data_IF_199384203451
#
_entry.id   IF_199384203451
#
_cell.length_a   1.000
_cell.length_b   1.000
_cell.length_c   1.000
_cell.angle_alpha   90.00
_cell.angle_beta   90.00
_cell.angle_gamma   90.00
#
_symmetry.space_group_name_H-M   'P 1'
#
loop_
_entity.id
_entity.type
_entity.pdbx_description
1 polymer ?
#
# COMPACT_ATOMS: atom_id res chain seq x y z
N UNK A 1 54.34 -22.59 24.16
CA UNK A 1 52.96 -22.31 24.04
C UNK A 1 52.22 -21.07 24.65
N UNK A 2 52.34 -20.15 23.93
CA UNK A 2 51.50 -18.60 24.84
C UNK A 2 50.35 -19.13 24.37
N UNK A 3 49.14 -18.72 25.43
CA UNK A 3 47.74 -19.01 24.88
C UNK A 3 47.37 -17.81 23.94
N UNK A 4 46.82 -18.34 23.33
CA UNK A 4 45.43 -17.13 21.86
C UNK A 4 44.73 -16.95 23.44
N UNK A 5 44.99 -15.69 23.29
CA UNK A 5 44.24 -14.77 24.26
C UNK A 5 42.41 -14.73 22.81
N UNK A 6 41.43 -15.47 23.65
CA UNK A 6 40.35 -15.38 22.87
C UNK A 6 39.87 -13.73 22.82
N UNK A 7 40.12 -13.27 21.57
CA UNK A 7 39.49 -11.94 22.24
C UNK A 7 38.31 -11.74 21.52
N UNK A 8 37.09 -11.60 22.57
CA UNK A 8 35.96 -11.42 22.35
C UNK A 8 35.29 -10.55 21.26
N UNK A 9 34.39 -10.93 19.97
CA UNK A 9 34.20 -9.61 19.12
C UNK A 9 32.70 -9.91 20.46
N UNK A 10 32.34 -8.74 20.23
CA UNK A 10 30.82 -8.27 20.69
C UNK A 10 29.98 -7.20 19.13
N UNK A 11 28.78 -7.49 19.27
CA UNK A 11 28.06 -6.69 18.04
C UNK A 11 27.60 -5.24 18.53
N UNK A 12 27.70 -4.21 18.46
CA UNK A 12 27.10 -3.00 19.25
C UNK A 12 26.38 -2.31 17.60
N UNK A 13 25.25 -1.59 17.98
CA UNK A 13 24.63 -0.78 17.41
C UNK A 13 25.41 0.61 17.04
N UNK A 14 24.69 1.64 16.29
CA UNK A 14 24.80 2.90 16.10
C UNK A 14 24.53 3.66 17.19
N UNK A 15 23.59 3.57 18.30
CA UNK A 15 24.01 3.93 19.14
C UNK A 15 23.80 3.16 20.55
N UNK A 16 23.36 3.42 21.85
CA UNK A 16 23.58 2.52 22.91
C UNK A 16 23.83 2.99 24.54
N UNK A 17 22.68 2.72 25.11
CA UNK A 17 23.01 3.22 26.83
C UNK A 17 24.89 2.99 27.37
N UNK A 18 25.31 2.81 28.22
CA UNK A 18 26.21 2.55 29.07
C UNK A 18 26.09 1.56 29.55
N UNK A 19 24.73 1.32 30.01
CA UNK A 19 24.38 0.17 30.24
C UNK A 19 23.83 -1.23 29.25
N UNK A 20 23.59 -1.33 28.42
CA UNK A 20 23.39 -2.05 27.30
C UNK A 20 24.69 -2.57 26.63
N UNK A 21 26.02 -0.99 26.73
CA UNK A 21 27.37 -1.85 26.31
C UNK A 21 28.02 -2.73 27.28
N UNK A 22 27.26 -2.40 28.31
CA UNK A 22 27.99 -3.18 29.63
C UNK A 22 27.60 -5.02 29.81
N UNK A 23 25.89 -4.86 29.18
CA UNK A 23 25.43 -6.04 29.22
C UNK A 23 25.70 -7.18 28.12
N UNK A 24 26.09 -6.21 27.50
CA UNK A 24 26.90 -6.90 25.67
C UNK A 24 28.20 -7.10 25.89
N UNK A 25 28.60 -6.36 27.02
CA UNK A 25 30.16 -6.96 27.15
C UNK A 25 30.23 -8.41 28.16
N UNK A 26 28.94 -8.66 29.46
CA UNK A 26 28.76 -9.72 30.09
C UNK A 26 29.49 -9.08 31.54
N UNK A 27 29.69 -7.45 31.91
CA UNK A 27 30.31 -7.38 32.84
C UNK A 27 29.27 -6.17 33.60
N UNK A 28 29.45 -6.23 35.13
CA UNK A 28 28.63 -5.46 35.68
C UNK A 28 28.77 -4.06 34.72
N UNK A 29 27.55 -3.55 34.62
CA UNK A 29 27.23 -1.83 34.57
C UNK A 29 28.25 -0.97 35.49
N UNK A 30 28.31 -0.98 36.97
CA UNK A 30 29.23 -0.41 37.72
C UNK A 30 30.83 -0.51 37.84
N UNK A 31 30.81 -2.15 37.10
CA UNK A 31 32.75 -1.64 37.02
C UNK A 31 32.73 -0.89 35.29
N UNK A 32 32.43 -1.06 35.06
CA UNK A 32 32.07 0.12 33.66
C UNK A 32 32.34 1.29 33.77
N UNK A 33 31.42 2.20 34.76
CA UNK A 33 31.44 3.37 35.30
C UNK A 33 32.83 3.90 35.61
N UNK A 34 32.65 2.88 36.79
CA UNK A 34 33.62 3.07 37.85
C UNK A 34 35.09 3.23 37.22
N UNK A 35 35.66 2.42 35.77
CA UNK A 35 36.85 2.45 35.00
C UNK A 35 36.84 4.08 33.93
N UNK A 36 35.70 3.94 33.36
CA UNK A 36 35.63 5.58 33.40
C UNK A 36 35.69 6.79 33.83
N UNK A 37 35.26 6.83 34.88
CA UNK A 37 35.67 7.54 36.07
C UNK A 37 37.15 7.56 36.77
N UNK A 38 37.71 6.46 36.53
CA UNK A 38 39.38 6.60 36.59
C UNK A 38 39.69 6.81 35.77
N UNK A 39 39.42 7.01 34.35
CA UNK A 39 39.29 7.81 33.35
C UNK A 39 39.31 8.97 33.09
N UNK A 40 38.74 9.40 34.11
CA UNK A 40 38.52 11.28 33.97
C UNK A 40 37.34 11.62 33.27
N UNK A 41 36.06 10.36 32.71
CA UNK A 41 35.12 10.92 32.11
C UNK A 41 34.42 10.58 33.15
N UNK A 42 33.28 11.25 33.25
CA UNK A 42 31.80 11.63 34.05
C UNK A 42 30.48 10.94 33.32
N UNK A 43 29.92 9.53 33.46
CA UNK A 43 29.70 9.07 32.55
C UNK A 43 27.89 8.41 33.29
N UNK A 44 26.57 9.07 33.13
CA UNK A 44 26.21 8.10 33.83
C UNK A 44 25.63 6.51 32.92
N UNK A 45 24.88 5.67 33.52
CA UNK A 45 24.26 4.92 33.49
C UNK A 45 23.00 4.63 31.80
N UNK A 46 22.54 5.98 32.20
CA UNK A 46 21.62 5.95 30.86
C UNK A 46 21.71 6.93 29.69
N UNK A 47 23.25 7.42 29.80
CA UNK A 47 23.51 8.40 29.17
C UNK A 47 23.88 7.34 27.44
N UNK A 48 23.62 8.10 26.48
CA UNK A 48 23.52 7.14 25.23
C UNK A 48 25.25 7.66 24.95
N UNK A 49 25.60 6.49 23.87
CA UNK A 49 26.61 7.23 23.42
C UNK A 49 26.71 6.10 21.70
N UNK A 50 27.47 7.19 20.97
CA UNK A 50 28.02 6.50 20.09
C UNK A 50 28.56 5.28 19.53
N UNK A 51 29.01 4.59 18.78
CA UNK A 51 29.76 3.47 18.00
C UNK A 51 31.14 3.88 18.39
N UNK A 52 31.22 4.99 17.67
CA UNK A 52 32.93 5.30 17.98
C UNK A 52 33.35 5.16 19.07
N UNK A 53 32.46 6.31 20.12
CA UNK A 53 32.54 5.57 22.06
C UNK A 53 32.59 4.75 22.59
N UNK A 54 31.84 3.51 22.24
CA UNK A 54 31.08 2.47 22.61
C UNK A 54 32.62 1.48 22.48
N UNK A 55 33.15 1.21 20.89
CA UNK A 55 34.52 1.09 20.42
C UNK A 55 35.67 1.49 21.30
N UNK A 56 35.76 2.47 21.40
CA UNK A 56 36.90 2.78 22.29
C UNK A 56 36.91 2.25 23.57
N UNK A 57 35.42 2.76 24.48
CA UNK A 57 35.74 1.82 25.79
C UNK A 57 35.94 0.29 25.75
N UNK A 58 35.06 -0.31 24.79
CA UNK A 58 35.17 -1.72 24.21
C UNK A 58 36.61 -2.24 23.96
N UNK A 59 37.15 -1.29 23.40
CA UNK A 59 38.70 -1.55 23.30
C UNK A 59 39.54 -1.67 24.95
N UNK A 60 39.33 -0.59 25.25
CA UNK A 60 39.85 -0.49 26.73
C UNK A 60 39.81 -1.94 27.98
N UNK A 61 38.85 -2.83 26.98
CA UNK A 61 38.74 -4.20 27.87
C UNK A 61 39.14 -5.13 27.38
N UNK A 62 40.14 -5.13 26.01
CA UNK A 62 40.21 -5.89 25.37
C UNK A 62 39.21 -6.43 24.24
N UNK A 63 38.23 -5.61 24.04
CA UNK A 63 37.14 -6.53 23.66
C UNK A 63 36.50 -5.44 22.07
N UNK A 64 36.60 -6.57 20.86
CA UNK A 64 36.42 -5.50 19.45
C UNK A 64 35.46 -5.61 19.33
N UNK A 65 34.37 -4.16 19.48
CA UNK A 65 33.23 -3.48 18.74
C UNK A 65 33.09 -3.69 17.06
N UNK A 66 32.27 -4.64 17.08
CA UNK A 66 32.09 -4.66 15.74
C UNK A 66 30.48 -4.08 15.31
N UNK A 67 30.16 -3.46 14.25
CA UNK A 67 28.93 -2.90 14.30
C UNK A 67 27.60 -3.67 13.67
N UNK A 68 27.05 -3.77 14.50
CA UNK A 68 25.86 -4.50 14.31
C UNK A 68 24.97 -4.74 12.96
N UNK A 69 25.44 -4.80 12.09
CA UNK A 69 24.35 -4.03 11.14
C UNK A 69 22.93 -4.57 10.89
N UNK A 70 22.26 -3.37 11.54
CA UNK A 70 21.23 -3.44 11.49
C UNK A 70 20.54 -4.33 10.16
N UNK A 71 20.16 -5.30 10.35
CA UNK A 71 19.20 -5.99 9.15
C UNK A 71 17.78 -5.72 9.76
N UNK A 72 17.73 -4.80 8.08
CA UNK A 72 16.48 -3.91 8.06
C UNK A 72 15.71 -5.60 7.90
N UNK A 73 14.43 -5.76 8.79
CA UNK A 73 14.23 -7.10 8.69
C UNK A 73 12.42 -6.35 8.07
N UNK A 74 12.28 -5.17 7.73
CA UNK A 74 11.10 -4.62 6.88
C UNK A 74 11.88 -4.75 5.87
N UNK A 75 13.02 -4.51 5.26
CA UNK A 75 13.31 -4.13 4.01
C UNK A 75 13.57 -6.08 3.48
N UNK A 76 14.14 -6.88 4.48
CA UNK A 76 14.27 -8.48 4.30
C UNK A 76 12.97 -8.69 3.97
N UNK A 77 12.01 -8.63 4.82
CA UNK A 77 10.52 -9.55 3.90
C UNK A 77 10.09 -8.64 3.41
N UNK A 78 10.65 -7.41 3.02
CA UNK A 78 9.86 -6.79 1.81
C UNK A 78 10.98 -6.88 0.66
N UNK A 79 11.62 -7.78 0.48
CA UNK A 79 13.16 -7.80 -0.72
C UNK A 79 12.09 -9.11 -0.55
N UNK A 80 12.43 -9.06 -2.31
CA UNK A 80 11.40 -10.03 -3.34
C UNK A 80 13.08 -11.23 -3.63
N UNK A 81 12.64 -12.17 -2.93
CA UNK A 81 13.63 -13.13 -3.28
C UNK A 81 13.78 -13.75 -5.10
N UNK A 82 14.53 -13.89 -5.39
CA UNK A 82 13.84 -14.70 -6.60
C UNK A 82 13.77 -15.98 -6.69
N UNK A 83 12.16 -16.03 -7.01
CA UNK A 83 11.28 -17.08 -7.37
C UNK A 83 11.79 -18.30 -8.05
N UNK A 84 11.93 -19.56 -7.68
CA UNK A 84 11.71 -20.76 -8.18
C UNK A 84 11.07 -20.72 -9.68
N UNK A 85 11.19 -20.50 -10.73
CA UNK A 85 10.11 -20.61 -11.95
C UNK A 85 9.48 -22.05 -11.90
N UNK A 86 10.16 -22.87 -11.68
CA UNK A 86 9.28 -23.96 -11.81
C UNK A 86 8.38 -24.84 -10.66
N UNK A 87 8.30 -23.09 -9.39
CA UNK A 87 7.02 -23.67 -8.39
C UNK A 87 6.04 -22.63 -9.11
N UNK A 88 6.68 -21.55 -10.13
CA UNK A 88 5.23 -21.13 -10.53
C UNK A 88 4.07 -21.76 -10.70
N UNK A 89 2.80 -20.81 -10.69
CA UNK A 89 1.52 -21.59 -11.30
C UNK A 89 0.94 -20.17 -12.13
N UNK A 90 0.52 -20.48 -13.17
CA UNK A 90 -1.24 -19.32 -13.47
C UNK A 90 -2.18 -18.58 -12.90
N UNK A 91 -1.96 -17.41 -12.83
CA UNK A 91 -3.06 -16.77 -11.46
C UNK A 91 -3.84 -15.98 -11.82
N UNK A 92 -5.00 -15.35 -11.34
CA UNK A 92 -5.94 -14.43 -12.61
C UNK A 92 -5.58 -13.71 -12.13
N UNK A 93 -5.93 -12.80 -13.51
CA UNK A 93 -5.44 -10.80 -13.82
C UNK A 93 -6.81 -10.32 -12.66
N UNK A 94 -5.56 -9.74 -12.16
CA UNK A 94 -6.23 -8.29 -11.26
C UNK A 94 -6.55 -6.88 -12.28
N UNK A 95 -7.43 -6.70 -11.92
CA UNK A 95 -8.13 -5.65 -13.24
C UNK A 95 -8.80 -4.27 -12.46
N UNK A 96 -7.84 -3.48 -12.68
CA UNK A 96 -9.16 -2.21 -12.04
C UNK A 96 -9.44 -1.33 -13.02
N UNK A 97 -11.23 -0.58 -12.91
CA UNK A 97 -11.41 -0.14 -13.71
C UNK A 97 -11.70 1.51 -13.03
N UNK A 98 -11.47 2.40 -13.82
CA UNK A 98 -10.82 3.50 -13.79
C UNK A 98 -12.16 4.25 -14.97
N UNK A 99 -11.87 5.53 -14.99
CA UNK A 99 -12.39 6.67 -16.02
C UNK A 99 -13.41 7.77 -14.96
N UNK A 100 -13.81 8.17 -15.91
CA UNK A 100 -14.83 9.56 -15.44
C UNK A 100 -15.75 9.54 -14.69
N UNK A 101 -16.20 10.20 -13.63
CA UNK A 101 -17.67 10.13 -12.98
C UNK A 101 -18.45 10.27 -14.36
N UNK A 102 -19.96 9.23 -13.90
CA UNK A 102 -21.04 8.97 -15.12
C UNK A 102 -20.71 8.23 -16.42
N UNK A 103 -19.67 7.97 -16.72
CA UNK A 103 -19.01 7.52 -17.58
C UNK A 103 -19.62 5.85 -17.49
N UNK A 104 -20.05 5.11 -16.23
CA UNK A 104 -20.89 4.51 -16.24
C UNK A 104 -20.25 2.42 -15.46
N UNK A 105 -18.86 3.22 -14.97
CA UNK A 105 -17.79 2.21 -14.10
C UNK A 105 -18.54 1.33 -13.37
N UNK A 106 -19.58 1.71 -12.11
CA UNK A 106 -19.97 0.74 -11.46
C UNK A 106 -21.34 0.12 -12.22
N UNK A 107 -21.88 0.74 -13.16
CA UNK A 107 -23.04 -0.02 -13.67
C UNK A 107 -22.73 -0.47 -15.10
N UNK A 108 -21.42 -0.81 -15.65
CA UNK A 108 -20.33 -1.83 -16.45
C UNK A 108 -20.37 -2.84 -15.19
N UNK A 109 -19.55 -2.65 -14.02
CA UNK A 109 -19.11 -3.37 -13.07
C UNK A 109 -20.88 -4.40 -12.69
N UNK A 110 -21.57 -3.64 -12.47
CA UNK A 110 -22.94 -4.20 -12.13
C UNK A 110 -23.74 -4.84 -13.09
N UNK A 111 -23.47 -5.00 -14.57
CA UNK A 111 -23.54 -5.90 -15.38
C UNK A 111 -22.92 -6.88 -15.38
N UNK A 112 -21.14 -6.91 -14.99
CA UNK A 112 -20.74 -7.89 -15.18
C UNK A 112 -20.92 -8.70 -14.06
N UNK A 113 -21.07 -8.71 -12.61
CA UNK A 113 -21.42 -9.33 -11.65
C UNK A 113 -22.77 -9.82 -11.50
N UNK A 114 -23.87 -9.50 -12.40
CA UNK A 114 -25.29 -9.66 -12.51
C UNK A 114 -25.76 -9.08 -11.10
N UNK A 115 -25.20 -7.71 -10.86
CA UNK A 115 -25.72 -7.31 -9.24
C UNK A 115 -26.19 -5.87 -9.26
N UNK A 116 -26.98 -5.39 -8.50
CA UNK A 116 -27.59 -3.70 -8.82
C UNK A 116 -27.03 -2.80 -7.23
N UNK A 117 -25.68 -2.81 -7.56
CA UNK A 117 -24.67 -2.36 -6.22
C UNK A 117 -25.09 -0.54 -6.72
N UNK A 118 -25.25 -0.36 -7.87
CA UNK A 118 -25.44 1.12 -7.96
C UNK A 118 -26.63 1.57 -7.16
N UNK A 119 -27.81 0.94 -6.38
CA UNK A 119 -28.89 1.17 -6.70
C UNK A 119 -28.85 1.35 -4.56
N UNK A 120 -27.33 1.19 -4.43
CA UNK A 120 -27.82 0.99 -3.11
C UNK A 120 -26.43 1.67 -2.08
N UNK A 121 -25.62 1.98 -3.40
CA UNK A 121 -24.52 3.05 -2.46
C UNK A 121 -25.36 5.01 -2.39
N UNK A 122 -24.76 5.46 -1.94
CA UNK A 122 -24.99 6.75 -1.88
C UNK A 122 -24.85 7.32 -2.75
N UNK A 123 -25.85 8.00 -3.48
CA UNK A 123 -25.60 8.93 -4.65
C UNK A 123 -25.38 7.89 -5.95
N UNK A 124 -25.24 7.03 -5.67
CA UNK A 124 -24.92 5.64 -7.40
C UNK A 124 -23.82 6.13 -7.79
N UNK A 125 -22.84 6.45 -6.55
CA UNK A 125 -21.81 6.60 -7.05
C UNK A 125 -20.43 5.47 -6.36
N UNK A 126 -19.30 5.09 -6.52
CA UNK A 126 -18.52 4.69 -5.75
C UNK A 126 -17.81 5.25 -4.98
N UNK A 127 -17.73 4.87 -3.73
CA UNK A 127 -16.94 5.85 -2.96
C UNK A 127 -16.18 4.91 -2.21
N UNK A 128 -15.95 3.89 -2.26
CA UNK A 128 -14.82 2.83 -1.57
C UNK A 128 -14.23 2.03 -2.56
N UNK A 129 -13.00 1.35 -2.47
CA UNK A 129 -12.27 0.50 -3.01
C UNK A 129 -12.90 -0.67 -3.19
N UNK A 130 -13.94 -1.12 -3.82
CA UNK A 130 -14.56 -2.74 -4.49
C UNK A 130 -13.76 -3.38 -4.63
N UNK A 131 -13.08 -5.05 -4.37
CA UNK A 131 -12.60 -6.10 -4.66
C UNK A 131 -13.37 -7.17 -4.86
N UNK A 132 -13.66 -7.79 -5.99
CA UNK A 132 -14.58 -8.88 -6.34
C UNK A 132 -13.91 -9.83 -7.34
N UNK A 133 -14.56 -11.06 -7.53
CA UNK A 133 -13.80 -12.07 -8.11
C UNK A 133 -15.20 -12.45 -8.93
N UNK A 134 -15.00 -12.24 -10.46
CA UNK A 134 -15.71 -12.87 -11.56
C UNK A 134 -15.45 -14.26 -12.57
N UNK A 135 -16.43 -14.87 -12.29
CA UNK A 135 -15.71 -16.00 -13.16
C UNK A 135 -16.38 -16.24 -14.68
N UNK A 136 -15.71 -16.60 -15.82
CA UNK A 136 -16.15 -16.80 -16.98
C UNK A 136 -15.36 -17.43 -17.94
N UNK A 137 -16.04 -18.37 -18.78
CA UNK A 137 -15.37 -19.67 -19.20
C UNK A 137 -14.63 -20.36 -18.24
N UNK A 138 -14.80 -20.49 -16.78
CA UNK A 138 -14.13 -21.56 -15.97
C UNK A 138 -12.88 -20.32 -15.34
N UNK A 139 -12.73 -19.79 -16.15
CA UNK A 139 -11.56 -18.57 -15.35
C UNK A 139 -12.09 -17.45 -15.00
N UNK A 140 -11.26 -16.86 -13.71
CA UNK A 140 -10.99 -16.05 -12.49
C UNK A 140 -10.31 -14.99 -13.38
N UNK A 141 -11.31 -13.58 -12.74
CA UNK A 141 -10.63 -12.26 -12.83
C UNK A 141 -11.18 -11.54 -11.45
N UNK A 142 -10.38 -10.77 -11.38
CA UNK A 142 -10.55 -10.11 -9.96
C UNK A 142 -10.36 -8.43 -10.19
N UNK A 143 -11.41 -8.08 -10.02
CA UNK A 143 -11.98 -6.52 -10.33
C UNK A 143 -11.43 -6.04 -9.07
N UNK A 144 -10.72 -4.89 -9.50
CA UNK A 144 -10.70 -3.71 -8.28
C UNK A 144 -12.18 -2.58 -8.49
N UNK A 145 -12.86 -2.14 -7.88
CA UNK A 145 -13.73 -0.40 -8.74
C UNK A 145 -12.73 0.10 -7.69
N UNK A 146 -12.88 1.34 -8.36
CA UNK A 146 -12.38 2.82 -7.73
C UNK A 146 -13.04 3.63 -7.64
N UNK A 147 -13.67 4.74 -6.88
CA UNK A 147 -14.08 6.20 -6.99
C UNK A 147 -13.47 7.06 -8.26
N UNK A 148 -14.49 7.62 -9.13
CA UNK A 148 -13.98 8.25 -10.12
C UNK A 148 -14.04 9.86 -9.91
N UNK A 149 -14.35 10.23 -8.50
CA UNK A 149 -14.53 11.22 -8.26
C UNK A 149 -12.84 11.87 -7.96
N UNK A 150 -12.70 13.61 -8.40
CA UNK A 150 -10.97 13.88 -8.09
C UNK A 150 -10.72 13.77 -6.42
N UNK A 151 -11.11 13.87 -5.88
CA UNK A 151 -11.41 13.92 -4.48
C UNK A 151 -10.38 12.61 -4.37
N UNK A 152 -10.31 11.50 -4.98
CA UNK A 152 -10.58 9.71 -4.28
C UNK A 152 -8.83 9.66 -5.67
N UNK A 153 -8.16 10.90 -5.96
CA UNK A 153 -6.73 10.09 -6.90
C UNK A 153 -6.29 8.99 -5.70
N UNK A 154 -5.65 8.97 -4.87
CA UNK A 154 -4.95 8.24 -4.05
C UNK A 154 -5.67 6.60 -4.60
N UNK A 155 -7.02 6.79 -4.54
CA UNK A 155 -7.64 5.37 -4.42
C UNK A 155 -7.65 5.11 -5.58
N UNK A 156 -7.51 5.48 -7.10
CA UNK A 156 -7.18 5.13 -8.26
C UNK A 156 -5.60 4.74 -8.45
N UNK A 157 -4.92 5.77 -7.57
CA UNK A 157 -3.26 5.14 -8.01
C UNK A 157 -2.83 4.30 -6.99
N UNK A 158 -3.63 3.83 -6.57
CA UNK A 158 -3.49 2.64 -5.42
C UNK A 158 -4.34 1.51 -6.14
N UNK A 159 -5.27 1.31 -6.97
CA UNK A 159 -5.95 0.80 -7.88
C UNK A 159 -4.80 0.02 -8.85
N UNK A 160 -4.18 1.42 -9.99
CA UNK A 160 -3.91 1.26 -10.86
C UNK A 160 -2.02 -0.30 -10.23
N UNK A 161 -1.15 0.71 -8.86
CA UNK A 161 -0.60 -0.08 -9.07
C UNK A 161 -0.19 -1.15 -8.49
N UNK A 162 -1.44 -1.73 -7.86
CA UNK A 162 -2.25 -3.03 -7.57
C UNK A 162 -2.81 -4.11 -8.30
N UNK A 163 -2.75 -3.73 -9.57
CA UNK A 163 -3.42 -4.70 -10.62
C UNK A 163 -2.05 -4.92 -11.82
N UNK A 164 -3.06 -5.56 -12.51
CA UNK A 164 -2.25 -6.32 -13.97
C UNK A 164 -2.14 -5.30 -15.49
N UNK A 165 -3.93 -5.46 -15.69
CA UNK A 165 -4.46 -4.76 -15.92
C UNK A 165 -5.53 -3.20 -15.99
N UNK A 166 -5.80 -2.06 -16.58
CA UNK A 166 -6.49 -1.43 -16.27
C UNK A 166 -7.53 -1.30 -17.37
N UNK A 167 -8.94 -1.35 -17.01
CA UNK A 167 -10.13 -1.03 -17.92
C UNK A 167 -10.37 0.70 -17.48
N UNK A 168 -10.11 0.95 -18.69
CA UNK A 168 -10.49 2.89 -18.97
C UNK A 168 -11.74 2.52 -19.47
N UNK A 169 -12.76 3.19 -18.82
CA UNK A 169 -14.27 3.58 -18.92
C UNK A 169 -14.52 4.78 -19.47
N UNK A 170 -14.75 4.89 -21.31
CA UNK A 170 -15.22 6.35 -21.71
C UNK A 170 -16.46 6.33 -22.27
N UNK A 171 -17.27 7.24 -21.79
CA UNK A 171 -18.15 6.91 -22.54
C UNK A 171 -18.73 7.60 -23.99
N UNK A 172 -18.93 7.07 -25.07
CA UNK A 172 -19.00 7.14 -26.46
C UNK A 172 -19.96 8.39 -27.08
N UNK A 173 -21.13 8.91 -25.91
CA UNK A 173 -21.87 10.28 -25.84
C UNK A 173 -20.97 11.58 -25.51
N UNK A 174 -19.94 11.38 -24.38
CA UNK A 174 -19.34 12.46 -23.62
C UNK A 174 -17.76 12.66 -24.00
N UNK A 175 -17.02 11.77 -24.40
CA UNK A 175 -15.81 11.55 -25.00
C UNK A 175 -14.73 11.62 -24.10
N UNK A 176 -13.38 11.63 -24.13
CA UNK A 176 -12.38 12.11 -23.26
C UNK A 176 -12.28 13.32 -22.23
N UNK A 177 -12.56 13.08 -20.91
CA UNK A 177 -12.81 14.14 -20.14
C UNK A 177 -11.73 14.28 -19.13
N UNK A 178 -11.37 15.35 -18.53
CA UNK A 178 -9.93 15.60 -17.27
C UNK A 178 -9.63 14.19 -16.39
N UNK A 179 -10.75 13.42 -15.89
CA UNK A 179 -10.55 12.57 -14.89
C UNK A 179 -10.20 11.38 -15.76
N UNK A 180 -10.39 10.88 -17.50
CA UNK A 180 -9.84 10.12 -18.12
C UNK A 180 -8.58 10.22 -18.12
N UNK A 181 -8.23 11.85 -18.46
CA UNK A 181 -6.67 11.57 -18.58
C UNK A 181 -5.93 11.43 -17.54
N UNK A 182 -6.39 11.80 -16.26
CA UNK A 182 -5.36 11.64 -14.99
C UNK A 182 -5.42 10.06 -14.79
N UNK A 183 -6.68 9.18 -15.05
CA UNK A 183 -6.50 7.99 -15.41
C UNK A 183 -5.22 7.05 -15.91
N UNK A 184 -5.29 7.67 -17.12
CA UNK A 184 -4.55 7.72 -18.19
C UNK A 184 -2.67 7.41 -17.80
N UNK A 185 -2.83 8.94 -17.10
CA UNK A 185 -1.41 8.85 -16.47
C UNK A 185 -0.85 8.00 -15.01
N UNK A 186 -2.11 8.13 -14.35
CA UNK A 186 -2.08 6.66 -13.11
C UNK A 186 -1.59 5.42 -13.82
N UNK A 187 -2.78 4.94 -14.61
CA UNK A 187 -2.25 3.75 -15.24
C UNK A 187 -0.83 3.42 -15.90
N UNK A 188 -0.37 4.68 -16.95
CA UNK A 188 0.74 4.62 -16.92
C UNK A 188 2.03 4.47 -16.04
N UNK A 189 1.95 5.64 -15.64
CA UNK A 189 2.82 5.58 -14.39
C UNK A 189 3.04 4.23 -13.49
N UNK A 190 2.24 3.59 -13.09
CA UNK A 190 2.03 1.97 -12.68
C UNK A 190 2.58 1.19 -14.25
N UNK A 191 2.97 1.31 -14.95
CA UNK A 191 3.29 0.42 -15.70
C UNK A 191 2.13 -0.15 -15.97
N UNK A 192 0.99 -0.47 -16.02
CA UNK A 192 -0.14 -1.22 -16.61
C UNK A 192 -1.12 -0.94 -17.47
N UNK A 193 -0.58 -2.31 -18.30
CA UNK A 193 -1.49 -2.42 -19.68
C UNK A 193 -2.61 -1.99 -19.49
N UNK A 194 -3.61 -1.11 -20.55
CA UNK A 194 -4.66 -0.22 -20.68
C UNK A 194 -5.42 -1.10 -21.68
N UNK A 195 -6.96 -1.22 -21.22
CA UNK A 195 -7.55 -1.97 -22.33
C UNK A 195 -8.90 -0.83 -22.07
N UNK A 196 -9.15 -0.45 -22.69
CA UNK A 196 -10.30 0.84 -23.28
C UNK A 196 -11.87 0.06 -23.39
N UNK A 197 -12.63 0.18 -22.45
CA UNK A 197 -14.08 0.21 -22.86
C UNK A 197 -14.74 1.25 -22.84
N UNK A 198 -15.21 1.72 -24.53
CA UNK A 198 -16.09 2.63 -24.92
C UNK A 198 -17.81 2.48 -24.39
N UNK A 199 -17.86 2.79 -23.50
CA UNK A 199 -19.17 2.37 -23.27
C UNK A 199 -20.54 3.67 -23.72
N UNK A 200 -21.64 3.19 -23.35
CA UNK A 200 -22.77 3.82 -23.89
C UNK A 200 -23.30 3.87 -25.01
N UNK A 201 -22.50 2.82 -26.21
CA UNK A 201 -22.82 2.86 -27.33
C UNK A 201 -24.14 2.65 -27.66
N UNK A 202 -25.09 2.29 -27.14
CA UNK A 202 -26.66 2.75 -26.91
C UNK A 202 -27.52 3.84 -27.44
N UNK A 203 -26.74 4.76 -26.43
CA UNK A 203 -26.82 6.14 -27.05
C UNK A 203 -27.09 6.95 -27.94
N UNK A 204 -28.61 7.62 -28.42
CA UNK A 204 -28.20 8.48 -29.23
C UNK A 204 -27.03 9.91 -29.07
N UNK A 205 -26.28 9.71 -30.22
CA UNK A 205 -25.31 10.37 -30.53
C UNK A 205 -23.71 9.55 -29.89
N UNK A 206 -24.00 8.55 -29.73
CA UNK A 206 -22.33 7.61 -29.67
C UNK A 206 -21.67 7.72 -30.67
N UNK A 207 -20.15 8.33 -30.62
CA UNK A 207 -19.36 8.46 -31.63
C UNK A 207 -18.10 8.19 -31.10
N UNK A 208 -17.92 6.45 -31.41
CA UNK A 208 -17.14 5.73 -31.11
C UNK A 208 -15.11 6.24 -31.65
N UNK A 209 -15.14 7.04 -32.90
CA UNK A 209 -13.97 7.26 -33.61
C UNK A 209 -13.97 8.69 -32.81
N UNK A 210 -14.73 9.63 -32.43
CA UNK A 210 -14.31 10.52 -31.53
C UNK A 210 -13.91 10.48 -30.90
N UNK A 211 -14.30 9.42 -29.72
CA UNK A 211 -13.57 8.60 -28.53
C UNK A 211 -12.16 8.33 -28.89
N UNK A 212 -11.85 7.26 -29.85
CA UNK A 212 -10.53 7.05 -30.85
C UNK A 212 -9.73 7.52 -30.70
N UNK A 213 -10.16 9.18 -31.53
CA UNK A 213 -9.28 10.19 -31.94
C UNK A 213 -8.51 11.18 -30.88
N UNK A 214 -9.89 11.21 -29.74
CA UNK A 214 -9.48 12.47 -28.24
C UNK A 214 -8.49 11.38 -27.40
N UNK A 215 -8.57 9.96 -27.49
CA UNK A 215 -7.13 9.11 -26.70
C UNK A 215 -6.02 9.33 -27.38
N UNK A 216 -5.98 9.29 -29.09
CA UNK A 216 -5.10 9.10 -29.77
C UNK A 216 -4.55 10.27 -29.23
N UNK A 217 -4.79 11.36 -29.05
CA UNK A 217 -3.92 12.86 -28.53
C UNK A 217 -3.74 12.50 -26.99
N UNK A 218 -3.82 11.69 -25.99
CA UNK A 218 -3.83 11.42 -25.43
C UNK A 218 -2.31 10.40 -25.07
N UNK A 219 -1.86 9.41 -26.41
CA UNK A 219 -1.45 8.25 -26.66
C UNK A 219 -1.96 6.95 -26.19
N UNK A 220 -3.02 6.42 -26.41
CA UNK A 220 -3.63 5.78 -26.56
C UNK A 220 -4.00 5.65 -28.21
N UNK A 221 -3.12 4.90 -28.93
CA UNK A 221 -3.71 4.54 -30.30
C UNK A 221 -4.40 3.21 -30.32
N UNK A 222 -5.08 3.10 -31.13
CA UNK A 222 -6.22 2.25 -30.92
C UNK A 222 -5.93 1.08 -31.83
N UNK A 223 -5.69 -0.24 -32.12
CA UNK A 223 -5.29 -1.23 -32.54
C UNK A 223 -5.45 -1.28 -33.90
N UNK A 224 -6.95 -1.40 -34.19
CA UNK A 224 -7.69 -1.24 -35.52
C UNK A 224 -7.06 0.36 -36.14
N UNK A 225 -5.67 0.89 -35.71
CA UNK A 225 -5.56 2.24 -36.23
C UNK A 225 -4.23 2.00 -36.54
N UNK A 226 -3.36 0.76 -35.79
CA UNK A 226 -1.83 0.37 -36.08
C UNK A 226 -1.29 1.13 -34.54
N UNK A 227 -1.99 0.74 -33.88
CA UNK A 227 -1.53 1.05 -32.31
C UNK A 227 -1.59 -0.19 -31.60
N UNK A 228 -1.31 -0.23 -30.27
CA UNK A 228 -1.60 -1.35 -29.52
C UNK A 228 -2.08 -1.35 -28.33
N UNK A 229 -3.47 -0.37 -28.20
CA UNK A 229 -4.22 -0.16 -27.20
C UNK A 229 -5.48 -1.03 -28.03
N UNK A 230 -6.23 -2.09 -27.46
CA UNK A 230 -7.87 -2.40 -27.14
C UNK A 230 -8.34 -1.92 -26.54
N UNK A 231 -9.59 -1.61 -27.98
CA UNK A 231 -10.91 -0.73 -27.77
C UNK A 231 -11.97 -1.54 -27.86
N UNK A 232 -12.86 -1.69 -26.90
CA UNK A 232 -13.78 -2.48 -26.85
C UNK A 232 -15.27 -1.60 -27.02
N UNK A 233 -16.46 -1.60 -27.48
CA UNK A 233 -17.48 -0.90 -27.63
C UNK A 233 -18.37 -1.74 -27.16
N UNK A 234 -18.98 -0.92 -25.49
CA UNK A 234 -20.02 -1.98 -24.71
C UNK A 234 -20.58 -0.70 -24.82
N UNK A 235 -21.73 -1.72 -23.83
CA UNK A 235 -23.24 -0.57 -23.24
C UNK A 235 -23.19 -1.74 -22.11
N UNK A 236 -23.21 -1.22 -20.88
CA UNK A 236 -23.18 -1.88 -19.51
C UNK A 236 -25.08 -1.49 -19.75
N UNK A 237 -26.05 -1.06 -20.48
CA UNK A 237 -27.88 -1.32 -20.04
C UNK A 237 -27.99 -2.43 -20.70
N UNK A 238 -27.34 -2.53 -22.26
CA UNK A 238 -27.88 -3.81 -23.35
C UNK A 238 -27.37 -4.86 -22.90
N UNK A 239 -25.74 -4.90 -22.11
CA UNK A 239 -25.37 -5.70 -21.96
C UNK A 239 -24.16 -6.26 -22.88
N UNK A 240 -24.26 -5.31 -24.01
CA UNK A 240 -23.68 -5.60 -25.32
C UNK A 240 -21.97 -5.46 -25.51
N UNK A 241 -21.42 -6.27 -25.95
CA UNK A 241 -19.89 -6.05 -26.23
C UNK A 241 -19.01 -6.33 -24.58
N UNK A 242 -20.05 -6.79 -23.49
CA UNK A 242 -19.24 -7.19 -22.12
C UNK A 242 -18.57 -8.70 -22.07
N UNK A 243 -18.95 -9.55 -22.95
CA UNK A 243 -18.15 -10.64 -22.87
C UNK A 243 -17.09 -10.65 -23.62
N UNK A 244 -17.01 -9.59 -24.88
CA UNK A 244 -15.85 -9.68 -26.18
C UNK A 244 -14.74 -8.92 -24.79
N UNK A 245 -15.02 -7.55 -24.03
CA UNK A 245 -14.33 -6.71 -23.33
C UNK A 245 -13.97 -7.78 -22.26
N UNK A 246 -14.56 -8.90 -21.50
CA UNK A 246 -13.53 -9.76 -20.48
C UNK A 246 -12.58 -10.95 -21.03
N UNK A 247 -12.88 -11.31 -22.60
CA UNK A 247 -12.15 -12.48 -23.46
C UNK A 247 -11.11 -11.38 -23.47
N UNK A 248 -11.13 -10.13 -24.25
CA UNK A 248 -9.72 -9.17 -24.02
C UNK A 248 -8.92 -9.09 -22.94
N UNK A 249 -9.55 -9.26 -21.78
CA UNK A 249 -9.12 -9.29 -20.48
C UNK A 249 -8.35 -10.18 -20.36
N UNK A 250 -9.03 -11.63 -20.33
CA UNK A 250 -8.22 -12.93 -20.93
C UNK A 250 -7.08 -13.35 -21.43
N UNK A 251 -6.99 -12.10 -22.68
CA UNK A 251 -5.90 -12.50 -23.57
C UNK A 251 -4.95 -11.84 -22.81
N UNK A 252 -5.05 -10.31 -22.63
CA UNK A 252 -4.21 -9.06 -22.05
C UNK A 252 -3.47 -9.96 -21.18
N UNK A 253 -3.72 -10.97 -20.18
CA UNK A 253 -3.22 -11.70 -18.94
C UNK A 253 -2.46 -12.81 -19.45
N UNK A 254 -3.15 -13.85 -20.66
CA UNK A 254 -2.01 -14.71 -21.01
C UNK A 254 -0.50 -14.22 -21.93
N UNK A 255 -0.96 -12.92 -22.28
CA UNK A 255 0.08 -12.41 -23.49
C UNK A 255 0.97 -12.03 -22.11
N UNK A 256 0.70 -11.12 -20.55
CA UNK A 256 1.72 -11.29 -19.87
C UNK A 256 2.42 -12.04 -19.19
N UNK A 257 1.66 -13.36 -19.08
CA UNK A 257 2.37 -14.57 -18.60
C UNK A 257 2.13 -14.29 -16.97
N UNK A 258 0.99 -14.30 -16.56
CA UNK A 258 0.67 -13.89 -15.40
C UNK A 258 1.13 -15.12 -14.35
N UNK A 259 2.38 -15.26 -13.01
CA UNK A 259 2.35 -16.19 -12.29
C UNK A 259 2.76 -15.88 -11.33
N UNK A 260 2.39 -16.93 -10.30
CA UNK A 260 2.70 -16.42 -8.69
C UNK A 260 3.03 -17.63 -8.27
N UNK A 261 3.88 -17.75 -7.06
CA UNK A 261 3.94 -18.82 -6.17
C UNK A 261 2.85 -19.62 -5.36
N UNK A 262 2.03 -20.37 -5.12
CA UNK A 262 0.67 -20.56 -3.94
C UNK A 262 1.82 -21.23 -3.20
N UNK A 263 2.74 -21.60 -2.70
CA UNK A 263 3.10 -22.65 -1.49
C UNK A 263 4.03 -21.93 -0.88
N UNK A 264 4.17 -20.56 -1.25
CA UNK A 264 5.14 -19.48 -0.17
C UNK A 264 4.35 -18.82 0.84
N UNK A 265 4.61 -18.13 2.03
CA UNK A 265 4.20 -17.62 2.60
C UNK A 265 3.41 -16.38 2.17
N UNK A 266 2.21 -16.04 2.37
CA UNK A 266 1.37 -15.27 1.47
C UNK A 266 2.01 -13.56 2.71
N UNK A 267 2.01 -13.06 0.76
CA UNK A 267 2.27 -11.54 0.48
C UNK A 267 1.14 -10.94 -0.32
N UNK A 268 0.58 -9.49 -0.28
CA UNK A 268 -0.39 -8.74 -0.57
C UNK A 268 -0.56 -7.15 -0.26
N UNK A 269 -1.29 -6.48 -0.60
CA UNK A 269 -1.92 -5.10 -0.30
C UNK A 269 -2.72 -4.81 0.26
N UNK A 270 -3.20 -4.41 1.24
CA UNK A 270 -3.76 -3.79 1.81
C UNK A 270 -5.10 -2.53 0.82
N UNK A 271 -6.43 -3.62 0.45
CA UNK A 271 -6.84 -2.43 -0.18
C UNK A 271 -7.47 -1.22 0.21
N UNK A 272 -8.28 -1.68 1.25
CA UNK A 272 -9.16 -0.94 2.50
C UNK A 272 -9.20 -1.70 3.89
N UNK A 273 -9.34 -0.72 4.80
CA UNK A 273 -9.71 -1.04 6.37
C UNK A 273 -10.03 -0.09 7.20
N UNK A 274 -11.20 -0.51 7.71
CA UNK A 274 -12.02 0.06 8.97
C UNK A 274 -11.87 -0.47 10.24
N UNK A 275 -12.44 0.17 11.04
CA UNK A 275 -13.29 -0.39 12.31
C UNK A 275 -14.43 -0.52 12.80
N UNK A 276 -14.44 -1.25 12.33
CA UNK A 276 -16.19 -2.21 12.81
C UNK A 276 -16.67 -2.24 14.47
N UNK A 277 -17.94 -1.85 14.45
CA UNK A 277 -18.05 -1.58 15.90
C UNK A 277 -18.09 -2.78 16.30
N UNK A 278 -18.58 -4.17 16.18
CA UNK A 278 -19.16 -5.39 16.56
C UNK A 278 -18.07 -6.58 16.56
N UNK A 279 -17.03 -6.31 14.87
CA UNK A 279 -15.91 -7.37 14.59
C UNK A 279 -14.52 -6.55 14.73
N UNK A 280 -14.54 -5.48 15.45
CA UNK A 280 -13.20 -4.38 15.65
C UNK A 280 -12.24 -4.01 14.12
N UNK A 281 -10.81 -4.44 14.11
CA UNK A 281 -10.28 -4.13 13.25
C UNK A 281 -10.30 -4.88 11.97
N UNK A 282 -11.30 -4.48 10.78
CA UNK A 282 -11.34 -5.02 9.55
C UNK A 282 -10.73 -4.52 8.57
N UNK A 283 -9.85 -5.26 7.72
CA UNK A 283 -8.83 -5.09 6.25
C UNK A 283 -9.40 -6.03 5.09
N UNK A 284 -9.77 -5.13 4.19
CA UNK A 284 -9.75 -6.14 2.66
C UNK A 284 -8.68 -6.20 2.18
N UNK A 285 -7.86 -6.95 2.12
CA UNK A 285 -6.30 -7.42 1.33
C UNK A 285 -6.52 -8.19 0.21
N UNK A 286 -5.88 -8.16 -0.72
CA UNK A 286 -5.71 -8.45 -1.75
C UNK A 286 -4.43 -9.33 -1.96
N UNK A 287 -4.40 -11.01 -1.95
CA UNK A 287 -3.11 -11.71 -2.16
C UNK A 287 -2.54 -11.23 -3.33
N UNK A 288 -1.28 -11.06 -3.19
CA UNK A 288 -0.28 -11.13 -4.81
C UNK A 288 0.26 -12.72 -4.61
N UNK A 289 1.11 -12.75 -3.60
CA UNK A 289 1.99 -13.80 -3.80
C UNK A 289 1.76 -15.26 -2.32
N UNK A 290 1.72 -16.43 -3.06
CA UNK A 290 1.27 -17.15 -1.83
C UNK A 290 -0.32 -17.51 -1.13
N UNK A 291 -0.30 -18.18 -0.12
CA UNK A 291 -1.58 -18.36 0.57
C UNK A 291 -1.73 -18.29 1.55
N UNK A 292 -2.58 -17.12 1.75
CA UNK A 292 -3.55 -16.79 2.97
C UNK A 292 -4.08 -17.52 3.76
N UNK A 293 -3.80 -18.02 5.18
CA UNK A 293 -4.52 -19.30 5.77
C UNK A 293 -5.10 -18.70 7.00
N UNK A 294 -6.60 -19.17 7.68
CA UNK A 294 -7.15 -19.02 8.67
C UNK A 294 -5.72 -19.52 9.68
N UNK A 295 -5.78 -18.25 10.72
CA UNK A 295 -4.57 -18.61 12.26
C UNK A 295 -3.29 -18.29 11.69
N UNK A 296 -2.93 -17.50 10.20
CA UNK A 296 -1.81 -17.29 9.81
C UNK A 296 -1.45 -15.90 10.72
N UNK A 297 -0.18 -16.10 11.67
CA UNK A 297 0.79 -14.80 11.84
C UNK A 297 0.79 -13.46 10.70
N UNK A 298 0.59 -12.26 10.51
CA UNK A 298 0.59 -11.61 9.64
C UNK A 298 0.59 -10.07 10.41
N UNK A 299 1.70 -9.27 9.40
CA UNK A 299 2.18 -7.99 9.72
C UNK A 299 1.55 -6.89 8.46
N UNK A 300 1.41 -5.98 8.96
CA UNK A 300 0.95 -4.79 7.73
C UNK A 300 1.27 -3.69 8.62
N UNK A 301 2.20 -2.51 7.92
CA UNK A 301 2.81 -1.68 8.44
C UNK A 301 3.42 -1.50 9.88
N UNK A 302 2.50 -0.69 11.03
CA UNK A 302 2.50 -0.16 12.14
C UNK A 302 1.34 -1.73 12.99
N UNK A 303 0.52 -2.77 12.19
CA UNK A 303 0.27 -3.45 12.53
C UNK A 303 0.14 -4.78 12.61
N UNK A 304 0.05 -5.65 13.70
CA UNK A 304 0.17 -7.10 13.70
C UNK A 304 -0.90 -8.04 14.15
N UNK A 305 -0.79 -9.41 13.60
CA UNK A 305 -1.93 -10.00 14.43
C UNK A 305 -2.49 -11.70 13.95
N UNK A 306 -3.36 -11.96 14.10
CA UNK A 306 -3.49 -13.53 13.76
C UNK A 306 -5.31 -13.70 13.24
N UNK A 307 -5.15 -14.31 11.83
CA UNK A 307 -5.90 -14.22 10.97
C UNK A 307 -7.05 -15.14 11.19
N UNK A 308 -7.91 -14.36 12.61
CA UNK A 308 -9.23 -15.28 13.27
C UNK A 308 -10.00 -15.49 12.23
N UNK A 309 -10.90 -14.69 10.95
CA UNK A 309 -11.72 -15.44 10.19
C UNK A 309 -11.18 -14.44 8.81
N UNK A 310 -11.84 -15.14 7.60
CA UNK A 310 -11.39 -14.62 6.24
C UNK A 310 -12.91 -14.42 5.71
N UNK A 311 -13.41 -13.65 5.05
CA UNK A 311 -14.60 -13.63 4.05
C UNK A 311 -14.06 -13.46 2.66
N UNK A 312 -15.02 -14.20 1.77
CA UNK A 312 -14.75 -13.26 0.34
C UNK A 312 -15.57 -12.52 0.40
N UNK A 313 -15.47 -11.48 -0.99
CA UNK A 313 -16.10 -10.54 -1.97
C UNK A 313 -18.00 -10.75 -1.26
N UNK A 314 -18.92 -12.18 -1.15
CA UNK A 314 -19.63 -12.43 -1.09
C UNK A 314 -20.12 -12.56 0.72
N UNK A 315 -19.18 -11.90 1.49
CA UNK A 315 -19.49 -12.38 2.67
C UNK A 315 -19.06 -14.31 3.43
N UNK A 316 -19.01 -15.25 2.45
CA UNK A 316 -18.83 -16.73 2.51
C UNK A 316 -17.64 -16.51 3.70
N UNK A 317 -17.39 -17.19 4.64
CA UNK A 317 -16.53 -17.57 5.27
C UNK A 317 -15.44 -18.72 4.78
N UNK A 318 -13.90 -17.89 4.03
CA UNK A 318 -13.19 -19.35 3.48
C UNK A 318 -12.08 -19.73 4.54
N UNK A 319 -11.53 -20.46 4.06
CA UNK A 319 -10.25 -20.83 5.24
C UNK A 319 -8.90 -20.82 4.65
N UNK A 320 -8.72 -20.14 3.29
CA UNK A 320 -7.48 -20.08 2.27
C UNK A 320 -7.86 -19.36 1.24
N UNK A 321 -7.27 -18.37 1.44
CA UNK A 321 -7.26 -17.54 0.26
C UNK A 321 -5.49 -17.67 -0.86
N UNK A 322 -5.83 -17.85 -1.99
CA UNK A 322 -4.11 -17.73 -2.93
C UNK A 322 -4.17 -16.60 -3.94
N UNK A 323 -3.24 -16.85 -4.65
CA UNK A 323 -2.72 -15.31 -5.25
C UNK A 323 -4.10 -14.76 -6.32
N UNK A 324 -3.62 -13.47 -6.27
CA UNK A 324 -4.82 -12.57 -7.21
C UNK A 324 -6.87 -12.72 -6.54
N UNK A 325 -6.76 -12.73 -5.42
CA UNK A 325 -8.40 -13.18 -4.25
C UNK A 325 -8.32 -12.46 -3.30
N UNK A 326 -9.25 -11.02 -3.29
CA UNK A 326 -9.13 -10.26 -2.26
C UNK A 326 -9.94 -11.64 -1.32
N UNK A 327 -9.53 -10.61 0.18
CA UNK A 327 -10.40 -11.43 1.21
C UNK A 327 -10.63 -10.33 2.17
N UNK A 328 -11.73 -10.06 3.02
CA UNK A 328 -11.76 -9.56 3.74
C UNK A 328 -10.84 -10.26 5.10
N UNK A 329 -9.98 -9.72 6.07
CA UNK A 329 -9.67 -10.30 7.51
C UNK A 329 -10.02 -9.88 8.43
N UNK A 330 -9.87 -10.68 9.79
CA UNK A 330 -10.32 -10.16 10.94
C UNK A 330 -9.23 -10.51 11.80
N UNK A 331 -8.55 -9.64 13.20
CA UNK A 331 -7.53 -10.26 13.72
C UNK A 331 -6.36 -9.51 14.00
N UNK A 332 -6.40 -8.31 13.40
CA UNK A 332 -5.16 -7.32 13.39
C UNK A 332 -5.36 -6.36 14.68
N UNK A 333 -4.35 -6.19 15.17
CA UNK A 333 -4.34 -5.93 16.72
C UNK A 333 -4.99 -4.06 16.14
N UNK A 334 -4.37 -3.76 15.08
CA UNK A 334 -5.25 -2.39 14.75
C UNK A 334 -5.94 -2.05 13.35
N UNK A 335 -6.23 -0.89 12.94
CA UNK A 335 -6.31 -0.66 11.18
C UNK A 335 -5.44 -0.26 10.95
N UNK A 336 -4.41 -0.57 9.77
CA UNK A 336 -3.69 -0.94 8.91
C UNK A 336 -4.14 0.46 8.11
N UNK A 337 -3.32 0.88 7.11
CA UNK A 337 -3.20 1.81 6.71
C UNK A 337 -3.40 1.23 4.74
N UNK A 338 -4.20 2.16 4.16
CA UNK A 338 -4.87 0.79 2.93
C UNK A 338 -3.45 1.24 2.02
N UNK A 339 -3.32 0.64 1.04
CA UNK A 339 -2.28 0.62 0.48
C UNK A 339 -0.71 -0.21 1.08
N UNK A 340 -0.87 0.07 2.55
CA UNK A 340 0.09 -1.19 2.91
C UNK A 340 0.78 -2.73 2.46
N UNK A 341 1.50 -2.74 2.69
CA UNK A 341 2.07 -4.08 1.86
C UNK A 341 1.67 -5.18 3.05
N UNK A 342 0.98 -6.44 3.49
CA UNK A 342 1.20 -7.42 4.25
C UNK A 342 1.87 -8.62 3.70
N UNK A 343 2.55 -9.14 5.10
CA UNK A 343 3.33 -10.48 5.00
C UNK A 343 2.45 -11.25 5.77
N UNK A 344 2.60 -12.19 5.63
CA UNK A 344 2.65 -13.33 6.74
C UNK A 344 3.80 -13.86 7.44
N UNK A 345 3.95 -14.42 8.78
CA UNK A 345 5.07 -14.83 9.38
C UNK A 345 4.66 -16.12 9.78
N UNK A 346 6.37 -16.88 10.00
CA UNK A 346 6.20 -17.75 10.80
C UNK A 346 5.93 -17.98 12.15
N UNK A 347 5.87 -16.72 12.90
CA UNK A 347 5.54 -16.63 14.58
C UNK A 347 5.21 -15.68 14.66
N UNK A 348 4.26 -15.39 15.11
CA UNK A 348 3.57 -14.11 16.25
C UNK A 348 4.75 -13.42 16.61
N UNK A 349 6.21 -13.64 17.26
CA UNK A 349 6.93 -12.55 17.02
C UNK A 349 7.84 -12.08 16.04
N UNK A 350 8.15 -13.03 15.09
CA UNK A 350 8.33 -11.97 14.09
C UNK A 350 7.39 -11.07 13.42
N UNK A 351 6.04 -11.16 13.40
CA UNK A 351 4.96 -10.36 12.78
C UNK A 351 4.83 -9.09 13.96
N UNK A 352 5.37 -9.11 15.39
CA UNK A 352 5.61 -7.78 16.27
C UNK A 352 6.76 -7.51 15.72
N UNK A 353 7.70 -8.08 15.82
CA UNK A 353 9.13 -7.35 15.38
C UNK A 353 9.39 -6.61 14.20
N UNK A 354 8.62 -7.09 12.72
CA UNK A 354 8.03 -6.18 11.91
C UNK A 354 7.67 -4.87 12.08
N UNK A 355 6.23 -4.83 13.04
CA UNK A 355 5.17 -4.16 12.90
C UNK A 355 6.20 -3.02 14.37
N UNK A 356 7.04 -3.47 14.93
CA UNK A 356 7.67 -2.33 15.54
C UNK A 356 8.97 -1.66 15.04
N UNK A 357 9.61 -2.76 14.10
CA UNK A 357 10.94 -2.07 13.24
C UNK A 357 10.08 -0.72 12.23
N UNK A 358 8.72 -1.39 11.60
CA UNK A 358 8.46 -0.25 11.09
C UNK A 358 8.18 0.63 11.36
N UNK A 359 7.07 1.08 12.66
CA UNK A 359 7.03 2.27 13.47
C UNK A 359 8.43 2.98 13.87
N UNK A 360 9.90 2.55 14.28
CA UNK A 360 10.83 2.99 14.22
C UNK A 360 10.83 3.71 13.24
N UNK A 361 11.40 2.93 11.79
CA UNK A 361 11.65 3.45 11.04
C UNK A 361 10.56 4.83 10.19
N UNK A 362 9.53 4.96 10.84
CA UNK A 362 8.41 5.28 10.21
C UNK A 362 8.82 6.88 11.36
N UNK A 363 9.30 6.85 12.31
CA UNK A 363 9.45 7.46 13.48
C UNK A 363 10.72 8.34 13.18
N UNK A 364 11.42 7.56 12.30
CA UNK A 364 12.92 7.91 11.85
C UNK A 364 13.00 9.23 10.70
N UNK A 365 12.26 8.79 10.17
CA UNK A 365 11.90 9.32 8.84
C UNK A 365 11.36 10.46 9.17
N UNK A 366 10.27 10.43 9.37
CA UNK A 366 9.35 11.80 10.15
C UNK A 366 10.30 12.97 11.31
N UNK A 367 11.60 12.15 11.53
CA UNK A 367 12.67 13.12 12.25
C UNK A 367 13.52 13.60 11.33
N UNK A 368 13.89 13.04 10.12
CA UNK A 368 15.02 13.84 9.63
C UNK A 368 14.13 14.46 8.65
N UNK A 369 12.92 14.01 7.77
CA UNK A 369 12.22 15.17 7.21
C UNK A 369 11.84 16.90 8.15
N UNK A 370 11.87 16.19 9.39
CA UNK A 370 11.47 17.33 10.08
C UNK A 370 12.76 18.68 10.67
N UNK A 371 14.06 17.75 10.60
CA UNK A 371 15.13 18.42 10.63
C UNK A 371 15.73 19.35 9.59
N UNK A 372 14.89 18.85 8.36
CA UNK A 372 15.26 19.92 6.85
C UNK A 372 14.41 20.67 6.90
N UNK A 373 13.30 20.53 7.86
CA UNK A 373 12.41 22.15 7.89
C UNK A 373 12.57 22.61 8.72
N UNK A 374 13.08 23.34 9.57
CA UNK A 374 13.65 23.80 10.60
C UNK A 374 15.25 24.32 10.35
N UNK A 375 15.45 25.13 9.44
CA UNK A 375 15.93 26.31 9.62
C UNK A 375 16.06 27.20 10.40
N UNK A 376 17.15 27.85 11.05
CA UNK A 376 17.05 29.42 12.17
C UNK A 376 16.57 30.38 11.15
N UNK A 377 17.04 30.64 10.02
CA UNK A 377 16.41 31.46 9.07
C UNK A 377 14.94 31.23 8.57
N UNK A 378 14.81 30.37 8.85
CA UNK A 378 13.09 29.73 8.54
C UNK A 378 12.17 30.13 9.89
N UNK A 379 12.88 30.72 10.71
CA UNK A 379 12.10 30.49 11.75
C UNK A 379 12.00 32.09 12.47
N UNK A 380 12.94 32.64 11.78
CA UNK A 380 13.12 34.41 11.69
C UNK A 380 11.92 34.95 10.77
N UNK A 381 12.40 33.91 9.57
CA UNK A 381 11.44 34.50 8.40
C UNK A 381 9.25 33.95 8.82
N UNK A 382 8.85 33.70 9.62
CA UNK A 382 8.00 32.97 10.07
C UNK A 382 7.38 33.67 11.31
N UNK A 383 8.86 34.41 12.28
CA UNK A 383 8.38 35.29 13.24
C UNK A 383 7.50 36.56 12.32
N UNK A 384 8.63 37.08 11.59
CA UNK A 384 8.04 38.36 10.48
C UNK A 384 7.03 38.32 9.45
N UNK A 385 6.58 37.36 9.41
CA UNK A 385 5.59 36.84 8.37
C UNK A 385 4.02 37.02 9.30
N UNK A 386 4.07 37.43 10.80
CA UNK A 386 3.28 37.14 11.21
C UNK A 386 2.22 35.94 11.03
N UNK A 387 1.16 35.89 12.96
CA UNK A 387 0.75 34.66 12.59
C UNK A 387 -0.56 33.97 11.68
N UNK A 388 0.07 33.19 10.88
CA UNK A 388 -0.32 32.44 10.46
C UNK A 388 -1.83 31.98 10.95
N UNK A 389 -2.71 31.79 10.89
CA UNK A 389 -3.96 31.70 11.81
C UNK A 389 -4.09 29.99 10.94
N UNK A 390 -4.13 29.20 11.83
CA UNK A 390 -3.99 27.47 11.79
C UNK A 390 -5.17 26.90 11.74
N UNK A 391 -6.31 26.66 11.09
CA UNK A 391 -7.31 25.87 11.10
C UNK A 391 -6.96 24.40 11.51
N UNK A 392 -6.95 24.12 12.44
CA UNK A 392 -6.94 22.55 13.14
C UNK A 392 -8.40 21.71 12.74
N UNK A 393 -8.68 20.51 12.37
CA UNK A 393 -9.96 20.38 11.76
C UNK A 393 -9.37 18.43 12.11
N UNK A 394 -10.61 17.45 13.50
CA UNK A 394 -10.50 16.36 12.79
C UNK A 394 -11.79 15.80 12.07
N UNK A 395 -11.25 14.76 10.93
CA UNK A 395 -12.05 14.11 10.59
C UNK A 395 -12.30 12.87 10.72
N UNK A 396 -13.16 12.04 10.55
CA UNK A 396 -14.05 10.82 10.63
C UNK A 396 -14.41 10.49 9.76
N UNK A 397 -14.34 9.35 9.32
CA UNK A 397 -14.84 8.54 8.13
C UNK A 397 -15.03 6.89 8.56
N UNK A 398 -15.87 6.21 7.70
CA UNK A 398 -16.15 4.99 7.73
C UNK A 398 -15.28 4.14 7.27
N UNK A 399 -14.40 4.46 6.79
CA UNK A 399 -13.40 3.58 5.82
C UNK A 399 -11.77 4.94 5.96
N UNK A 400 -10.56 3.78 6.19
CA UNK A 400 -9.11 4.77 5.73
C UNK A 400 -9.31 5.72 4.57
N UNK A 401 -9.63 5.28 3.24
CA UNK A 401 -9.53 5.97 2.27
C UNK A 401 -10.26 7.08 2.14
N UNK A 402 -11.41 6.86 2.44
CA UNK A 402 -12.37 8.25 2.75
C UNK A 402 -11.76 9.21 3.72
N UNK A 403 -11.11 8.81 5.09
CA UNK A 403 -10.53 10.33 5.75
C UNK A 403 -9.02 10.52 4.93
N UNK A 404 -8.46 9.91 4.38
CA UNK A 404 -6.98 10.23 3.59
C UNK A 404 -7.64 11.36 2.25
N UNK A 405 -9.03 10.57 1.49
CA UNK A 405 -9.09 11.46 0.01
C UNK A 405 -9.49 12.95 1.11
N UNK A 406 -10.41 13.21 1.99
CA UNK A 406 -10.95 14.25 3.04
C UNK A 406 -9.78 15.09 2.62
N UNK A 407 -8.81 14.16 3.28
CA UNK A 407 -7.70 15.19 3.96
C UNK A 407 -7.06 15.79 2.97
N UNK A 408 -6.74 15.04 1.82
CA UNK A 408 -5.92 15.97 1.06
C UNK A 408 -6.84 16.75 0.42
N UNK A 409 -8.51 16.45 0.36
CA UNK A 409 -9.16 17.95 -0.45
C UNK A 409 -8.99 19.24 0.66
N UNK A 410 -9.17 19.14 2.17
CA UNK A 410 -9.17 20.15 2.73
C UNK A 410 -7.58 20.45 2.83
N UNK A 411 -6.66 20.24 3.03
CA UNK A 411 -5.01 20.76 2.76
C UNK A 411 -4.93 21.48 1.50
N UNK A 412 -5.49 21.37 0.67
CA UNK A 412 -5.27 22.06 -0.47
C UNK A 412 -5.95 23.55 -0.35
N UNK A 413 -7.00 23.86 0.14
CA UNK A 413 -7.49 24.39 0.56
C UNK A 413 -6.96 25.69 1.49
N UNK A 414 -5.61 25.34 1.91
CA UNK A 414 -4.78 25.83 2.58
C UNK A 414 -4.42 27.09 1.63
N UNK A 415 -4.77 28.73 2.33
CA UNK A 415 -4.04 29.97 1.48
C UNK A 415 -2.71 30.56 2.04
N UNK A 416 -2.50 31.60 1.85
CA UNK A 416 -1.49 32.54 2.68
C UNK A 416 -1.61 33.43 4.14
N UNK A 417 -3.44 33.07 4.05
CA UNK A 417 -3.95 33.65 5.45
C UNK A 417 -4.04 32.39 6.73
N UNK A 418 -4.42 31.06 6.03
CA UNK A 418 -5.12 29.61 7.06
C UNK A 418 -4.23 29.09 6.55
N UNK A 419 -4.08 28.42 7.32
CA UNK A 419 -3.35 26.80 7.15
C UNK A 419 -3.85 25.91 8.11
N UNK A 420 -4.56 24.98 6.88
CA UNK A 420 -5.66 23.73 7.36
C UNK A 420 -4.59 22.76 7.78
N UNK A 421 -4.69 22.11 8.79
CA UNK A 421 -3.78 20.92 9.45
C UNK A 421 -5.33 20.16 10.00
N UNK A 422 -4.66 18.95 9.59
CA UNK A 422 -5.78 17.70 9.76
C UNK A 422 -5.35 17.00 11.07
N UNK A 423 -6.34 16.40 11.93
CA UNK A 423 -5.50 15.92 13.20
C UNK A 423 -6.02 14.34 13.40
N UNK A 424 -5.28 13.39 13.53
CA UNK A 424 -6.70 12.54 14.04
C UNK A 424 -6.72 12.45 14.92
N UNK A 425 -7.90 11.70 15.68
CA UNK A 425 -7.92 11.07 16.74
C UNK A 425 -7.13 10.06 17.13
N UNK A 426 -6.26 10.02 17.74
CA UNK A 426 -5.48 8.56 18.60
C UNK A 426 -6.61 7.15 18.61
#
# INVERSE_FOLDING_TARGET
>A
QEPEEDIKQIPIPESLTIRELADKMKMPAAALVKKLFMQGQMVSLNQEITFDEAEEIALSFDIIAELEEKVDMVAELLKEEEEDESKMKKRPPVVCVMGHVDHGKTSLLDAIRETDVTEHEAGGITQHIGAYVVRINGEKITFLDTPGHEAFTSMRMRGAQSTDVAVLVVAADDGVMPQTVEAINHAKAAGVEIIVAINKIDKPGANIDRVKQGLAEHGLLASDWGGNVEMVPVSAHTKEGIDDLLEMVLLQADVLELKANPNRQARGIIIEAKLDKGKGPVATVLVQKGTLKVGANIAAGANHGKVRAMSDDRGNRIKTAGPSTPVEILGLSGVPNAGEVFVSTATANEAKDFANTFVEDSKAKLMESNKFRISLDDLNSQIEAGELKELNLIIKADVQGSVEAVRQSLVKLSNEEVEVKVTFPE
#
